data_IF_083300913166
#
_entry.id   IF_083300913166
#
_cell.length_a   1.000
_cell.length_b   1.000
_cell.length_c   1.000
_cell.angle_alpha   90.00
_cell.angle_beta   90.00
_cell.angle_gamma   90.00
#
_symmetry.space_group_name_H-M   'P 1'
#
loop_
_entity.id
_entity.type
_entity.pdbx_description
1 polymer ?
#
# COMPACT_ATOMS: atom_id res chain seq x y z
N UNK A 1 29.42 8.01 -5.88
CA UNK A 1 28.68 6.58 -5.64
C UNK A 1 27.49 7.60 -6.08
N UNK A 2 27.24 6.87 -8.02
CA UNK A 2 25.97 7.26 -8.70
C UNK A 2 24.89 6.31 -7.85
N UNK A 3 23.94 7.53 -7.09
CA UNK A 3 22.84 6.32 -7.00
C UNK A 3 21.72 6.39 -8.36
N UNK A 4 22.06 4.68 -8.99
CA UNK A 4 21.63 4.11 -9.95
C UNK A 4 19.78 4.72 -9.86
N UNK A 5 19.89 5.57 -10.48
CA UNK A 5 18.42 6.04 -10.78
C UNK A 5 17.98 5.01 -11.82
N UNK A 6 16.67 3.83 -10.86
CA UNK A 6 15.77 3.24 -11.54
C UNK A 6 14.64 4.27 -11.95
N UNK A 7 14.75 3.47 -13.71
CA UNK A 7 13.48 4.49 -14.40
C UNK A 7 12.52 4.46 -13.71
N UNK A 8 11.50 4.99 -13.64
CA UNK A 8 10.28 4.50 -12.91
C UNK A 8 9.45 3.71 -13.68
N UNK A 9 8.99 2.67 -12.89
CA UNK A 9 8.28 1.52 -13.37
C UNK A 9 6.77 2.04 -14.24
N UNK A 10 6.37 1.91 -14.95
CA UNK A 10 5.29 2.12 -15.59
C UNK A 10 4.09 1.81 -14.61
N UNK A 11 2.60 1.79 -13.97
CA UNK A 11 1.88 1.77 -13.13
C UNK A 11 0.76 2.01 -13.76
N UNK A 12 0.09 0.60 -14.17
CA UNK A 12 -1.56 0.99 -15.26
C UNK A 12 -2.57 1.59 -14.08
N UNK A 13 -2.30 1.80 -12.72
CA UNK A 13 -2.90 2.67 -11.51
C UNK A 13 -2.58 4.29 -11.23
N UNK A 14 -3.64 5.07 -11.14
CA UNK A 14 -2.88 6.25 -10.57
C UNK A 14 -3.71 6.19 -8.74
N UNK A 15 -3.10 7.71 -8.35
CA UNK A 15 -3.35 7.61 -7.20
C UNK A 15 -4.83 8.24 -6.77
N UNK A 16 -6.18 7.75 -6.04
CA UNK A 16 -6.92 8.38 -6.00
C UNK A 16 -8.07 7.69 -6.95
N UNK A 17 -7.83 6.51 -7.39
CA UNK A 17 -8.54 4.86 -8.25
C UNK A 17 -9.06 4.45 -7.61
N UNK A 18 -10.09 4.21 -7.94
CA UNK A 18 -11.01 2.92 -7.24
C UNK A 18 -10.59 1.41 -8.05
N UNK A 19 -9.84 0.77 -7.07
CA UNK A 19 -9.63 -0.68 -7.62
C UNK A 19 -9.73 -1.82 -6.46
N UNK A 20 -9.79 -3.15 -7.15
CA UNK A 20 -10.40 -4.00 -6.54
C UNK A 20 -8.88 -5.09 -6.53
N UNK A 21 -9.00 -6.11 -6.22
CA UNK A 21 -8.42 -7.11 -5.55
C UNK A 21 -8.17 -8.14 -6.56
N UNK A 22 -7.29 -8.74 -7.34
CA UNK A 22 -7.75 -9.95 -8.46
C UNK A 22 -7.12 -11.35 -7.29
N UNK A 23 -6.50 -10.71 -6.84
CA UNK A 23 -6.04 -12.21 -6.22
C UNK A 23 -5.16 -12.22 -4.96
N UNK A 24 -4.74 -12.98 -4.27
CA UNK A 24 -4.45 -13.45 -2.73
C UNK A 24 -5.41 -12.94 -1.58
N UNK A 25 -4.49 -13.07 -0.47
CA UNK A 25 -5.71 -13.07 1.12
C UNK A 25 -6.78 -12.60 0.85
N UNK A 26 -6.60 -10.74 0.10
CA UNK A 26 -7.91 -9.80 -0.05
C UNK A 26 -8.58 -9.94 -1.17
N UNK A 27 -8.43 -11.01 -2.06
CA UNK A 27 -9.12 -11.17 -2.93
C UNK A 27 -10.59 -10.60 -2.93
N UNK A 28 -11.26 -9.53 -3.80
CA UNK A 28 -12.63 -9.41 -4.28
C UNK A 28 -12.87 -8.14 -3.25
N UNK A 29 -12.19 -7.80 -2.50
CA UNK A 29 -11.61 -6.58 -1.66
C UNK A 29 -11.77 -5.23 -2.77
N UNK A 30 -12.66 -4.32 -2.68
CA UNK A 30 -12.10 -2.72 -3.33
C UNK A 30 -11.74 -1.69 -2.23
N UNK A 31 -10.91 -1.29 -2.83
CA UNK A 31 -10.54 0.28 -2.20
C UNK A 31 -9.61 1.35 -2.97
N UNK A 32 -9.38 2.36 -1.94
CA UNK A 32 -8.91 3.75 -3.06
C UNK A 32 -7.02 3.32 -3.02
N UNK A 33 -6.72 3.98 -4.27
CA UNK A 33 -5.11 4.15 -3.88
C UNK A 33 -4.89 5.32 -3.25
N UNK A 34 -4.48 4.35 -1.85
CA UNK A 34 -3.78 6.37 -1.40
C UNK A 34 -2.35 6.37 -1.56
N UNK A 35 -1.51 5.66 -2.09
CA UNK A 35 -0.09 6.05 -2.61
C UNK A 35 0.54 4.75 -3.40
N UNK A 36 1.45 5.44 -4.03
CA UNK A 36 1.99 3.87 -5.41
C UNK A 36 3.65 4.56 -5.18
N UNK A 37 4.20 3.30 -4.88
CA UNK A 37 5.50 3.10 -4.74
C UNK A 37 6.19 2.52 -5.79
N UNK A 38 6.40 3.07 -7.13
CA UNK A 38 6.29 3.34 -8.27
C UNK A 38 8.19 1.94 -8.52
N UNK A 39 8.89 2.70 -7.67
CA UNK A 39 10.02 1.75 -7.01
C UNK A 39 10.29 0.26 -7.06
N UNK A 40 8.91 -0.41 -6.61
CA UNK A 40 8.76 -1.15 -5.75
C UNK A 40 6.98 -2.01 -6.36
N UNK A 41 6.74 -1.66 -7.04
CA UNK A 41 6.04 -1.75 -8.18
C UNK A 41 4.65 -2.02 -7.02
N UNK A 42 4.43 -1.60 -6.34
CA UNK A 42 3.73 -1.58 -4.81
C UNK A 42 2.74 -0.32 -4.89
N UNK A 43 1.85 -0.66 -4.11
CA UNK A 43 0.53 0.37 -4.10
C UNK A 43 -0.02 0.08 -2.72
N UNK A 44 -0.32 0.85 -1.75
CA UNK A 44 -1.08 1.40 -0.87
C UNK A 44 -2.74 1.79 -0.67
N UNK A 45 -3.57 0.85 -0.87
CA UNK A 45 -4.95 0.98 -0.67
C UNK A 45 -5.75 0.95 0.71
N UNK A 46 -6.41 1.78 0.81
CA UNK A 46 -6.86 1.81 1.80
C UNK A 46 -7.85 0.33 2.22
N UNK A 47 -8.13 0.23 3.65
CA UNK A 47 -8.77 -0.98 3.91
C UNK A 47 -8.58 -2.17 3.89
N UNK A 48 -6.96 -1.88 2.69
CA UNK A 48 -6.52 -3.52 2.36
C UNK A 48 -4.81 -3.55 2.86
N UNK A 49 -5.11 -5.06 3.10
CA UNK A 49 -4.01 -5.48 4.05
C UNK A 49 -2.98 -5.20 5.24
N UNK A 50 -4.60 -4.73 5.97
CA UNK A 50 -4.05 -4.41 7.24
C UNK A 50 -3.28 -5.27 8.17
N UNK A 51 -1.98 -4.63 8.64
CA UNK A 51 -1.09 -5.49 9.69
C UNK A 51 -0.94 -4.57 11.10
N UNK A 52 -0.88 -5.00 11.90
CA UNK A 52 -0.81 -4.68 13.54
C UNK A 52 0.56 -4.53 13.42
N UNK A 53 1.32 -3.00 13.72
CA UNK A 53 2.61 -2.28 14.16
C UNK A 53 2.48 -2.17 15.48
N UNK A 54 2.95 -3.10 16.28
CA UNK A 54 3.72 -2.55 17.72
C UNK A 54 4.73 -1.63 17.22
N UNK A 55 4.56 -0.21 18.43
CA UNK A 55 4.75 1.04 18.30
C UNK A 55 5.55 1.55 19.02
N UNK A 56 7.09 1.00 19.83
CA UNK A 56 7.81 1.96 20.97
C UNK A 56 7.81 3.18 20.81
N UNK A 57 7.42 3.59 22.37
CA UNK A 57 7.47 5.02 22.52
C UNK A 57 8.58 5.64 22.33
N UNK A 58 8.30 6.85 21.42
CA UNK A 58 9.66 7.44 21.27
C UNK A 58 10.17 8.77 22.45
N UNK A 59 8.94 8.31 23.42
CA UNK A 59 9.49 9.65 24.74
C UNK A 59 8.76 8.68 26.14
N UNK A 60 9.70 9.11 27.17
CA UNK A 60 9.20 8.54 28.27
C UNK A 60 7.78 8.48 28.94
N UNK A 61 7.69 9.86 28.06
CA UNK A 61 5.91 10.10 29.21
C UNK A 61 4.86 9.36 27.76
N UNK A 62 4.94 8.96 27.35
CA UNK A 62 4.08 8.16 26.00
C UNK A 62 4.08 6.74 26.34
N UNK A 63 2.53 6.14 25.86
CA UNK A 63 2.16 5.28 26.41
C UNK A 63 2.88 4.36 24.85
N UNK A 64 2.98 2.81 24.87
CA UNK A 64 3.58 2.26 23.51
C UNK A 64 1.83 2.55 22.96
N UNK A 65 2.12 2.57 21.35
CA UNK A 65 0.64 2.47 20.66
C UNK A 65 0.70 0.35 20.02
N UNK A 66 -0.88 0.48 19.55
CA UNK A 66 -0.70 -1.04 18.51
C UNK A 66 -1.32 -0.04 17.45
N UNK A 67 -0.61 0.19 16.78
CA UNK A 67 -1.14 0.70 15.65
C UNK A 67 -1.61 -0.07 14.14
N UNK A 68 -2.90 -0.09 13.67
CA UNK A 68 -3.18 -0.85 12.51
C UNK A 68 -2.75 0.42 11.36
N UNK A 69 -1.81 -0.43 10.40
CA UNK A 69 -1.56 0.22 9.60
C UNK A 69 -1.74 -0.52 8.00
N UNK A 70 -2.01 0.13 7.09
CA UNK A 70 -1.86 -0.55 5.30
C UNK A 70 -1.00 -0.24 5.11
N UNK A 71 -0.56 -1.73 4.45
CA UNK A 71 0.66 -2.64 4.18
C UNK A 71 0.64 -2.44 2.62
N UNK A 72 1.47 -2.28 1.61
CA UNK A 72 1.50 -1.92 -0.07
C UNK A 72 1.17 -3.94 -0.24
N UNK A 73 0.40 -3.84 -1.31
CA UNK A 73 0.02 -5.07 -1.95
C UNK A 73 0.99 -4.80 -3.57
N UNK A 74 1.33 -5.46 -4.69
CA UNK A 74 2.00 -5.33 -5.95
C UNK A 74 0.36 -5.13 -6.87
N UNK A 75 1.06 -4.15 -7.31
CA UNK A 75 -0.05 -4.15 -8.39
C UNK A 75 -0.54 -4.74 -9.37
N UNK A 76 0.88 -5.90 -9.69
CA UNK A 76 -0.22 -7.19 -10.83
C UNK A 76 -1.44 -7.75 -10.03
N UNK A 77 -1.38 -7.57 -8.32
CA UNK A 77 -2.95 -7.88 -7.42
C UNK A 77 -4.56 -7.20 -7.79
N UNK A 78 -3.82 -5.87 -8.56
CA UNK A 78 -5.32 -5.47 -8.76
C UNK A 78 -5.51 -4.87 -10.12
N UNK A 79 -6.97 -4.90 -10.23
CA UNK A 79 -7.19 -4.45 -11.39
C UNK A 79 -8.37 -2.56 -11.07
N UNK A 80 -8.14 -2.31 -11.89
CA UNK A 80 -9.45 -0.78 -12.03
C UNK A 80 -10.49 -1.59 -11.45
N UNK A 81 -11.88 -0.90 -11.09
CA UNK A 81 -13.07 -1.36 -10.55
C UNK A 81 -13.27 -0.52 -12.07
N UNK A 82 -14.52 -1.52 -12.63
CA UNK A 82 -15.55 -0.84 -13.22
C UNK A 82 -16.54 -0.84 -12.90
N UNK A 83 -17.28 0.07 -12.81
CA UNK A 83 -18.72 0.59 -11.85
C UNK A 83 -19.32 -0.15 -12.63
#
# INVERSE_FOLDING_TARGET
>A
MKKKVSLPIKVHVKIGEKVTVISGKEKGKVGLVKKILKQQNKLIIEGINIRVKHVKPSRPEQNGEIKRIEFPIHSSNVSLYQE
#
